data_IF_115493206239
#
_entry.id   IF_115493206239
#
_cell.length_a   1.000
_cell.length_b   1.000
_cell.length_c   1.000
_cell.angle_alpha   90.00
_cell.angle_beta   90.00
_cell.angle_gamma   90.00
#
_symmetry.space_group_name_H-M   'P 1'
#
loop_
_entity.id
_entity.type
_entity.pdbx_description
1 polymer ?
#
# COMPACT_ATOMS: atom_id res chain seq x y z
N UNK A 1 -0.18 -32.20 1.96
CA UNK A 1 -0.03 -31.06 2.82
C UNK A 1 1.33 -30.67 2.84
N UNK A 2 2.16 -30.39 1.52
CA UNK A 2 3.75 -30.09 1.76
C UNK A 2 3.53 -28.82 1.01
N UNK A 3 2.55 -28.52 0.41
CA UNK A 3 2.57 -26.94 -0.85
C UNK A 3 1.88 -25.92 0.38
N UNK A 4 1.19 -26.30 1.23
CA UNK A 4 0.78 -24.99 2.53
C UNK A 4 2.34 -24.74 3.00
N UNK A 5 2.50 -25.42 3.44
CA UNK A 5 3.83 -25.01 4.25
C UNK A 5 4.98 -24.15 4.06
N UNK A 6 4.88 -24.63 2.49
CA UNK A 6 6.06 -23.76 1.61
C UNK A 6 5.56 -22.44 1.60
N UNK A 7 4.13 -22.21 1.18
CA UNK A 7 4.05 -20.61 1.62
C UNK A 7 3.61 -20.14 2.17
N UNK A 8 3.06 -20.83 3.06
CA UNK A 8 3.26 -20.27 4.84
C UNK A 8 4.32 -19.80 4.96
N UNK A 9 5.49 -20.11 4.70
CA UNK A 9 7.03 -20.35 5.07
C UNK A 9 7.96 -19.08 4.14
N UNK A 10 7.27 -18.78 2.89
CA UNK A 10 7.67 -18.22 2.04
C UNK A 10 7.20 -16.42 2.61
N UNK A 11 5.55 -16.34 3.11
CA UNK A 11 5.18 -15.50 3.96
C UNK A 11 5.60 -15.10 5.44
N UNK A 12 5.52 -15.88 6.30
CA UNK A 12 6.37 -15.84 7.63
C UNK A 12 7.38 -15.13 7.37
N UNK A 13 8.24 -16.15 6.82
CA UNK A 13 10.01 -15.21 6.59
C UNK A 13 10.25 -13.94 5.77
N UNK A 14 9.14 -13.73 5.05
CA UNK A 14 9.18 -12.20 4.36
C UNK A 14 9.01 -11.27 5.50
N UNK A 15 7.74 -11.56 6.54
CA UNK A 15 7.80 -11.05 7.81
C UNK A 15 8.36 -10.82 9.03
N UNK A 16 9.17 -12.13 9.06
CA UNK A 16 10.07 -12.30 10.40
C UNK A 16 11.44 -11.65 10.56
N UNK A 17 12.08 -11.02 9.46
CA UNK A 17 12.95 -10.35 9.25
C UNK A 17 12.55 -8.67 8.79
N UNK A 18 13.31 -8.03 9.76
CA UNK A 18 13.05 -6.48 9.45
C UNK A 18 12.14 -5.31 9.47
N UNK A 19 11.69 -4.63 10.86
CA UNK A 19 10.95 -3.20 10.78
C UNK A 19 9.37 -3.31 10.14
N UNK A 20 8.61 -3.89 10.58
CA UNK A 20 7.10 -3.98 10.38
C UNK A 20 6.68 -2.28 9.89
N UNK A 21 6.62 -1.04 10.36
CA UNK A 21 6.29 -0.39 10.41
C UNK A 21 6.50 0.22 8.81
N UNK A 22 7.87 0.87 8.84
CA UNK A 22 8.40 0.99 7.47
C UNK A 22 8.18 0.46 6.24
N UNK A 23 7.78 -0.62 6.04
CA UNK A 23 7.44 -1.17 4.93
C UNK A 23 6.43 -1.06 4.25
N UNK A 24 5.60 -1.63 5.02
CA UNK A 24 3.92 -1.18 4.92
C UNK A 24 4.02 0.26 4.64
N UNK A 25 4.63 0.78 5.43
CA UNK A 25 4.26 2.75 4.85
C UNK A 25 4.99 2.99 3.95
N UNK A 26 6.34 2.38 3.30
CA UNK A 26 6.85 2.97 2.14
C UNK A 26 5.86 2.35 0.93
N UNK A 27 5.36 1.01 0.85
CA UNK A 27 4.57 0.22 0.23
C UNK A 27 3.20 1.47 -0.01
N UNK A 28 2.77 1.15 1.16
CA UNK A 28 1.42 2.09 1.36
C UNK A 28 1.47 3.78 0.26
N UNK A 29 2.27 4.40 0.95
CA UNK A 29 3.12 5.68 -0.42
C UNK A 29 3.31 5.50 -1.17
N UNK A 30 3.72 4.43 -1.88
CA UNK A 30 3.81 4.29 -2.96
C UNK A 30 2.85 3.51 -4.03
N UNK A 31 2.10 3.19 -3.58
CA UNK A 31 0.63 2.67 -4.32
C UNK A 31 -0.46 4.23 -3.50
N UNK A 32 -0.17 4.83 -2.68
CA UNK A 32 -0.57 6.82 -2.62
C UNK A 32 -0.01 7.39 -4.03
N UNK A 33 1.37 7.56 -3.66
CA UNK A 33 2.00 8.26 -4.80
C UNK A 33 1.62 8.24 -6.19
N UNK A 34 1.37 6.81 -7.00
CA UNK A 34 0.83 6.44 -8.09
C UNK A 34 -0.79 6.34 -8.64
N UNK A 35 -1.46 6.50 -6.88
CA UNK A 35 -2.93 6.63 -7.45
C UNK A 35 -3.37 8.55 -6.96
N UNK A 36 -2.41 9.77 -6.65
CA UNK A 36 -2.79 10.57 -6.80
C UNK A 36 -2.93 11.12 -7.66
N UNK A 37 -1.61 11.71 -8.92
CA UNK A 37 -2.23 12.43 -10.14
C UNK A 37 -3.24 11.61 -10.68
N UNK A 38 -3.49 10.60 -10.68
CA UNK A 38 -4.91 9.44 -11.44
C UNK A 38 -5.77 10.25 -10.78
N UNK A 39 -5.82 10.18 -10.04
CA UNK A 39 -7.65 11.15 -9.21
C UNK A 39 -7.70 12.63 -9.30
N UNK A 40 -5.90 12.91 -9.46
CA UNK A 40 -6.29 14.57 -9.26
C UNK A 40 -6.52 14.57 -11.46
N UNK A 41 -6.62 13.48 -11.98
CA UNK A 41 -6.73 14.00 -13.79
C UNK A 41 -8.16 13.61 -13.71
N UNK A 42 -8.27 12.38 -12.95
CA UNK A 42 -10.02 12.35 -13.22
C UNK A 42 -11.05 13.37 -12.84
N UNK A 43 -10.62 13.73 -11.05
CA UNK A 43 -11.97 14.42 -10.82
C UNK A 43 -11.70 15.93 -10.47
N UNK A 44 -10.33 16.08 -10.66
CA UNK A 44 -9.49 17.18 -10.46
C UNK A 44 -9.37 18.01 -8.90
N UNK A 45 -9.11 18.95 -8.98
CA UNK A 45 -8.05 19.70 -7.69
C UNK A 45 -9.39 19.96 -6.92
N UNK A 46 -10.17 20.68 -7.12
CA UNK A 46 -11.22 21.49 -6.59
C UNK A 46 -12.22 20.63 -5.92
N UNK A 47 -12.41 19.15 -6.39
CA UNK A 47 -13.11 18.43 -5.91
C UNK A 47 -12.62 17.39 -5.18
N UNK A 48 -11.79 16.79 -5.01
CA UNK A 48 -10.68 16.52 -4.01
C UNK A 48 -10.38 17.19 -2.75
N UNK A 49 -9.79 18.40 -2.82
CA UNK A 49 -9.53 19.36 -1.95
C UNK A 49 -11.31 19.99 -0.89
N UNK A 50 -12.51 19.52 -2.12
CA UNK A 50 -13.83 19.97 -1.35
C UNK A 50 -13.64 18.54 -0.48
N UNK A 51 -13.64 17.33 -0.68
CA UNK A 51 -13.51 15.96 -0.16
C UNK A 51 -12.83 15.75 0.90
N UNK A 52 -11.70 16.43 1.30
CA UNK A 52 -10.91 16.55 2.24
C UNK A 52 -11.29 17.62 3.25
N UNK A 53 -12.05 18.74 2.76
CA UNK A 53 -12.17 19.77 3.99
C UNK A 53 -14.11 19.30 4.62
N UNK A 54 -14.37 18.53 4.21
CA UNK A 54 -15.51 18.10 4.74
C UNK A 54 -15.72 16.92 5.37
#
# INVERSE_FOLDING_TARGET
MRALTLKVRMDSTHFLTKTKPRFATEMALHVLAYNLPRVLNIMGSKAILKAIAS
#
